data_IF_022495696519
#
_entry.id   IF_022495696519
#
_cell.length_a   1.000
_cell.length_b   1.000
_cell.length_c   1.000
_cell.angle_alpha   90.00
_cell.angle_beta   90.00
_cell.angle_gamma   90.00
#
_symmetry.space_group_name_H-M   'P 1'
#
loop_
_entity.id
_entity.type
_entity.pdbx_description
1 polymer ?
#
# COMPACT_ATOMS: atom_id res chain seq x y z
N UNK A 1 23.65 -0.50 -24.12
CA UNK A 1 22.51 0.83 -24.60
C UNK A 1 22.58 1.77 -23.55
N UNK A 2 22.91 2.55 -23.10
CA UNK A 2 22.43 3.69 -22.05
C UNK A 2 20.99 4.46 -22.74
N UNK A 3 19.55 3.58 -22.36
CA UNK A 3 18.67 4.68 -23.67
C UNK A 3 18.05 5.73 -22.04
N UNK A 4 18.06 7.10 -22.56
CA UNK A 4 18.15 7.88 -22.14
C UNK A 4 16.71 8.12 -22.48
N UNK A 5 15.37 8.51 -21.85
CA UNK A 5 14.39 9.32 -21.85
C UNK A 5 14.10 10.01 -21.47
N UNK A 6 12.80 10.81 -22.59
CA UNK A 6 12.52 11.98 -22.18
C UNK A 6 10.97 11.88 -22.29
N UNK A 7 10.43 12.75 -21.84
CA UNK A 7 8.58 12.85 -22.39
C UNK A 7 8.33 14.50 -23.08
N UNK A 8 7.85 14.05 -24.48
CA UNK A 8 7.33 14.98 -25.84
C UNK A 8 6.08 15.14 -25.54
N UNK A 9 5.40 16.37 -24.98
CA UNK A 9 3.99 16.34 -24.48
C UNK A 9 3.10 16.44 -26.38
N UNK A 10 2.66 15.33 -26.23
CA UNK A 10 1.85 15.33 -27.89
C UNK A 10 0.82 16.01 -27.72
N UNK A 11 0.16 16.48 -26.65
CA UNK A 11 -0.57 18.04 -26.92
C UNK A 11 -0.20 19.34 -27.64
N UNK A 12 1.03 19.07 -27.16
CA UNK A 12 1.27 20.39 -27.90
C UNK A 12 2.78 20.40 -29.23
N UNK A 13 3.40 21.13 -29.61
CA UNK A 13 4.37 21.07 -30.66
C UNK A 13 5.42 20.16 -30.14
N UNK A 14 5.25 19.20 -29.82
CA UNK A 14 6.68 18.48 -28.80
C UNK A 14 7.45 18.86 -28.30
N UNK A 15 6.84 19.82 -27.31
CA UNK A 15 7.88 20.85 -26.39
C UNK A 15 8.20 19.36 -25.01
N UNK A 16 9.37 19.26 -25.02
CA UNK A 16 10.35 18.49 -23.89
C UNK A 16 9.67 18.93 -22.25
N UNK A 17 8.64 18.54 -21.61
CA UNK A 17 8.94 18.02 -20.33
C UNK A 17 9.95 18.29 -19.27
N UNK A 18 9.80 19.26 -18.47
CA UNK A 18 10.62 19.13 -16.82
C UNK A 18 9.50 18.62 -15.62
N UNK A 19 10.06 18.00 -14.59
CA UNK A 19 9.24 18.32 -13.36
C UNK A 19 8.19 17.20 -13.00
N UNK A 20 7.58 16.73 -12.80
CA UNK A 20 6.62 16.03 -12.35
C UNK A 20 5.60 15.69 -13.49
N UNK A 21 5.26 14.84 -13.92
CA UNK A 21 4.69 14.53 -15.33
C UNK A 21 3.85 13.38 -15.02
N UNK A 22 2.21 13.24 -15.10
CA UNK A 22 1.34 11.96 -15.13
C UNK A 22 1.14 11.41 -16.54
N UNK A 23 2.03 10.03 -16.70
CA UNK A 23 1.52 9.52 -18.12
C UNK A 23 0.17 8.31 -17.69
N UNK A 24 -0.82 7.96 -18.37
CA UNK A 24 -1.67 6.56 -17.96
C UNK A 24 -1.85 6.12 -16.53
N UNK A 25 -2.13 7.55 -15.66
CA UNK A 25 -2.13 7.41 -14.33
C UNK A 25 -1.12 7.14 -13.77
N UNK A 26 0.48 7.02 -13.93
CA UNK A 26 1.48 7.04 -13.36
C UNK A 26 2.36 7.76 -13.57
N UNK A 27 3.06 8.56 -12.34
CA UNK A 27 3.62 9.45 -11.89
C UNK A 27 5.53 8.97 -12.55
N UNK A 28 5.83 10.21 -13.07
CA UNK A 28 7.33 10.27 -13.48
C UNK A 28 8.26 11.71 -13.26
N UNK A 29 9.65 11.77 -13.40
CA UNK A 29 9.93 13.04 -12.55
C UNK A 29 10.92 12.91 -13.87
N UNK A 30 10.92 14.13 -14.62
CA UNK A 30 11.83 14.78 -15.50
C UNK A 30 12.69 16.15 -14.68
N UNK A 31 14.16 15.44 -14.99
CA UNK A 31 15.21 16.11 -14.04
C UNK A 31 15.51 17.41 -14.81
N UNK A 32 14.91 18.62 -14.94
CA UNK A 32 15.47 19.83 -15.67
C UNK A 32 16.36 20.55 -15.43
N UNK A 33 17.31 19.80 -14.19
CA UNK A 33 18.87 20.19 -14.32
C UNK A 33 19.39 18.93 -15.28
N UNK A 34 18.99 17.94 -15.80
CA UNK A 34 19.74 17.15 -16.53
C UNK A 34 18.97 17.22 -18.09
N UNK A 35 18.31 18.94 -17.88
CA UNK A 35 17.67 18.82 -19.76
C UNK A 35 16.15 17.47 -19.68
N UNK A 36 15.67 17.77 -18.93
CA UNK A 36 14.21 16.82 -18.89
C UNK A 36 14.80 14.96 -19.14
N UNK A 37 15.66 14.69 -18.44
CA UNK A 37 15.85 13.26 -18.52
C UNK A 37 15.10 12.54 -17.37
N UNK A 38 14.54 11.49 -17.60
CA UNK A 38 13.72 10.76 -16.62
C UNK A 38 14.34 10.00 -15.61
N UNK A 39 13.62 10.86 -14.19
CA UNK A 39 15.06 9.87 -13.38
C UNK A 39 14.61 8.30 -13.29
N UNK A 40 15.17 7.60 -12.41
CA UNK A 40 15.41 6.12 -12.01
C UNK A 40 16.10 6.01 -10.46
N UNK A 41 15.55 5.01 -10.09
CA UNK A 41 16.29 4.78 -8.39
C UNK A 41 15.90 6.00 -7.54
N UNK A 42 16.45 6.02 -6.33
CA UNK A 42 15.99 7.11 -5.14
C UNK A 42 16.51 8.50 -5.76
N UNK A 43 16.48 9.71 -5.47
CA UNK A 43 16.66 11.03 -5.63
C UNK A 43 15.75 11.81 -5.09
N UNK A 44 16.28 13.28 -4.65
CA UNK A 44 15.88 13.43 -3.70
C UNK A 44 15.44 15.01 -4.68
N UNK A 45 14.12 15.30 -4.54
CA UNK A 45 12.93 16.56 -5.60
C UNK A 45 13.21 17.51 -4.22
N UNK A 46 13.25 18.87 -4.22
CA UNK A 46 12.82 19.90 -4.04
C UNK A 46 12.85 19.13 -1.59
N UNK A 47 14.20 19.18 -1.41
CA UNK A 47 14.81 18.57 -0.10
C UNK A 47 13.62 17.39 0.09
N UNK A 48 12.75 16.66 -0.41
CA UNK A 48 12.25 15.01 -0.35
C UNK A 48 13.02 13.81 -0.87
N UNK A 49 13.04 12.85 -0.65
CA UNK A 49 13.32 11.55 -1.12
C UNK A 49 12.30 11.05 -1.59
N UNK A 50 12.70 10.50 -3.13
CA UNK A 50 11.40 9.58 -4.09
C UNK A 50 12.10 8.63 -4.65
N UNK A 51 11.29 7.55 -4.47
CA UNK A 51 11.95 6.37 -5.11
C UNK A 51 11.72 6.09 -6.73
N UNK A 52 12.13 5.72 -7.59
CA UNK A 52 12.04 5.09 -9.44
C UNK A 52 11.96 4.10 -9.40
N UNK A 53 11.13 3.43 -10.11
CA UNK A 53 11.43 2.27 -10.56
C UNK A 53 12.48 2.28 -11.86
N UNK A 54 12.93 1.12 -12.45
CA UNK A 54 13.69 1.00 -13.50
C UNK A 54 13.26 1.66 -14.88
N UNK A 55 11.78 1.85 -14.59
CA UNK A 55 10.93 2.46 -15.94
C UNK A 55 10.85 3.74 -15.89
N UNK A 56 11.36 4.48 -14.62
CA UNK A 56 11.25 5.33 -14.14
C UNK A 56 9.55 5.55 -13.21
N UNK A 57 9.11 4.73 -13.79
CA UNK A 57 7.59 5.37 -12.79
C UNK A 57 7.58 5.35 -11.27
N UNK A 58 7.61 6.31 -10.31
CA UNK A 58 7.43 7.04 -9.24
C UNK A 58 6.85 5.69 -8.39
N UNK A 59 7.40 5.72 -7.31
CA UNK A 59 7.31 4.62 -6.36
C UNK A 59 7.10 5.67 -5.17
N UNK A 60 5.09 5.39 -5.01
CA UNK A 60 5.05 5.67 -3.47
C UNK A 60 5.82 4.99 -2.30
N UNK A 61 6.60 5.91 -1.34
CA UNK A 61 8.00 5.44 -0.95
C UNK A 61 7.32 4.53 0.59
N UNK A 62 6.68 5.32 1.20
CA UNK A 62 6.24 5.07 2.91
C UNK A 62 4.42 4.46 2.59
N UNK A 63 4.18 3.97 3.13
CA UNK A 63 2.96 3.42 3.66
C UNK A 63 2.62 4.40 4.70
N UNK A 64 1.32 4.43 4.47
CA UNK A 64 0.09 5.73 5.39
C UNK A 64 -0.13 4.46 6.68
N UNK A 65 -0.77 5.21 7.24
CA UNK A 65 -1.43 4.85 8.39
C UNK A 65 -3.01 4.16 7.91
N UNK A 66 -3.40 2.97 7.97
CA UNK A 66 -4.38 2.17 7.59
C UNK A 66 -5.60 2.65 8.13
N UNK A 67 -5.58 3.03 9.20
CA UNK A 67 -6.99 3.89 9.85
C UNK A 67 -6.60 5.37 10.18
N UNK A 68 -7.49 5.61 10.51
CA UNK A 68 -7.51 7.76 10.73
C UNK A 68 -7.62 7.01 12.88
N UNK A 69 -6.86 8.15 13.51
CA UNK A 69 -6.36 7.90 14.70
C UNK A 69 -6.16 6.34 15.33
N UNK A 70 -4.82 6.22 15.13
CA UNK A 70 -4.41 4.71 14.96
C UNK A 70 -3.92 4.33 16.86
N UNK A 71 -5.06 3.62 16.80
CA UNK A 71 -4.79 2.97 18.58
C UNK A 71 -4.27 1.75 18.55
N UNK A 72 -3.01 1.23 18.67
CA UNK A 72 -2.88 -0.37 18.79
C UNK A 72 -2.88 -0.96 20.30
N UNK A 73 -3.64 -1.54 19.81
CA UNK A 73 -4.44 -2.68 21.21
C UNK A 73 -3.12 -4.22 20.61
N UNK A 74 -2.52 -4.12 19.92
CA UNK A 74 -1.79 -5.43 20.37
C UNK A 74 -0.52 -5.20 18.49
N UNK A 75 0.70 -5.34 18.89
CA UNK A 75 1.72 -5.28 17.70
C UNK A 75 2.09 -6.62 17.59
N UNK A 76 2.86 -6.78 16.09
CA UNK A 76 3.30 -7.99 15.82
C UNK A 76 4.72 -8.65 16.36
N UNK A 77 4.41 -9.79 16.44
CA UNK A 77 5.57 -10.39 17.50
C UNK A 77 4.83 -11.47 17.83
N UNK A 78 5.68 -11.95 19.28
CA UNK A 78 5.62 -13.81 20.16
C UNK A 78 3.76 -12.88 21.21
N UNK A 79 3.20 -13.98 21.75
CA UNK A 79 2.15 -13.92 22.20
C UNK A 79 1.85 -15.91 23.05
N UNK A 80 2.85 -15.43 23.98
CA UNK A 80 3.47 -17.30 24.45
C UNK A 80 3.57 -17.96 23.37
N UNK A 81 2.60 -18.93 23.08
CA UNK A 81 3.03 -20.04 21.94
C UNK A 81 2.72 -19.85 20.56
N UNK A 82 1.68 -18.49 20.17
CA UNK A 82 1.56 -18.31 19.04
C UNK A 82 1.82 -16.76 18.46
N UNK A 83 2.86 -16.61 17.27
CA UNK A 83 3.10 -15.83 16.62
C UNK A 83 1.70 -14.47 16.41
N UNK A 84 2.19 -13.41 16.74
CA UNK A 84 1.05 -12.20 16.04
C UNK A 84 1.61 -11.75 14.88
N UNK A 85 0.68 -12.37 13.67
CA UNK A 85 1.02 -11.93 12.22
C UNK A 85 1.12 -10.36 11.77
N UNK A 86 0.47 -9.10 12.71
CA UNK A 86 0.31 -7.84 11.82
C UNK A 86 0.16 -7.16 13.48
N UNK A 87 -0.37 -6.29 12.90
CA UNK A 87 -0.61 -4.90 14.46
C UNK A 87 -2.17 -4.82 14.15
N UNK A 88 -2.73 -5.27 15.47
CA UNK A 88 -4.17 -4.48 15.69
C UNK A 88 -4.42 -3.65 16.29
N UNK A 89 -5.38 -2.72 15.53
CA UNK A 89 -5.92 -1.25 15.45
C UNK A 89 -7.23 -1.18 16.39
N UNK A 90 -7.19 -1.12 17.15
CA UNK A 90 -8.56 -0.90 18.14
C UNK A 90 -9.43 0.22 17.41
N UNK A 91 -10.48 -0.16 17.24
CA UNK A 91 -11.69 0.94 16.43
C UNK A 91 -12.90 0.57 16.81
N UNK A 92 -14.28 1.92 16.83
CA UNK A 92 -15.23 1.63 16.56
C UNK A 92 -15.89 0.53 15.50
N UNK A 93 -16.69 -0.16 15.18
CA UNK A 93 -17.38 -0.70 14.43
C UNK A 93 -17.90 0.21 13.03
N UNK A 94 -17.10 0.05 11.95
CA UNK A 94 -17.76 0.73 10.77
C UNK A 94 -16.86 2.18 10.95
N UNK A 95 -15.51 1.93 11.20
CA UNK A 95 -14.43 2.80 11.04
C UNK A 95 -13.89 2.55 9.64
N UNK A 96 -13.34 3.91 9.01
CA UNK A 96 -13.21 3.54 7.50
C UNK A 96 -11.39 2.63 7.44
N UNK A 97 -11.62 1.91 6.88
CA UNK A 97 -9.88 1.32 6.65
C UNK A 97 -9.48 1.93 5.54
N UNK A 98 -8.25 2.22 5.30
CA UNK A 98 -7.69 2.86 4.01
C UNK A 98 -6.33 1.82 3.05
N UNK A 99 -6.79 1.98 2.35
CA UNK A 99 -5.34 1.45 1.57
C UNK A 99 -3.76 2.41 2.29
N UNK A 100 -3.23 1.12 2.60
CA UNK A 100 -2.05 1.53 3.63
C UNK A 100 -0.94 2.15 2.45
N UNK A 101 -1.07 1.87 1.43
CA UNK A 101 -0.29 1.86 -0.34
C UNK A 101 -0.86 1.78 -1.22
N UNK A 102 -1.03 2.17 -2.70
CA UNK A 102 -1.34 2.21 -3.60
C UNK A 102 -1.37 0.62 -4.44
N UNK A 103 -1.94 0.22 -4.59
CA UNK A 103 -1.83 -1.60 -5.00
C UNK A 103 -3.10 -1.97 -5.96
N UNK A 104 -3.32 -3.37 -6.52
CA UNK A 104 -4.08 -4.23 -7.28
C UNK A 104 -4.54 -4.71 -5.91
N UNK A 105 -5.87 -5.33 -5.95
CA UNK A 105 -6.40 -5.99 -4.67
C UNK A 105 -6.84 -7.66 -5.55
N UNK A 106 -5.77 -8.53 -4.82
CA UNK A 106 -5.58 -9.79 -5.32
C UNK A 106 -6.66 -10.56 -4.68
N UNK A 107 -7.02 -10.40 -2.81
CA UNK A 107 -8.11 -10.84 -2.23
C UNK A 107 -9.30 -10.06 -2.12
N UNK A 108 -10.52 -10.51 -2.35
CA UNK A 108 -11.88 -9.73 -1.17
C UNK A 108 -12.99 -10.48 -1.08
N UNK A 109 -12.42 -11.03 -0.18
CA UNK A 109 -13.63 -12.39 0.40
C UNK A 109 -13.33 -12.60 1.48
N UNK A 110 -14.58 -13.45 2.11
CA UNK A 110 -14.34 -14.34 3.36
C UNK A 110 -13.32 -15.41 3.66
N UNK A 111 -12.62 -15.25 4.54
CA UNK A 111 -11.52 -16.34 4.57
C UNK A 111 -12.33 -17.29 5.21
N UNK A 112 -11.71 -18.64 4.39
CA UNK A 112 -11.44 -20.06 4.71
C UNK A 112 -10.29 -20.93 4.85
N UNK A 113 -10.33 -21.86 5.61
CA UNK A 113 -9.67 -23.02 5.38
C UNK A 113 -8.82 -23.32 4.17
N UNK A 114 -7.72 -23.15 3.81
CA UNK A 114 -6.41 -23.41 3.10
C UNK A 114 -5.78 -22.31 2.52
N UNK A 115 -7.10 -21.03 2.64
CA UNK A 115 -6.09 -19.60 2.69
C UNK A 115 -6.58 -18.77 4.01
N UNK A 116 -7.00 -17.27 3.99
CA UNK A 116 -6.97 -16.66 5.12
C UNK A 116 -8.38 -16.96 6.24
N UNK A 117 -8.25 -18.33 6.68
CA UNK A 117 -9.13 -18.77 7.47
C UNK A 117 -8.69 -18.05 8.79
N UNK A 118 -10.01 -17.93 9.77
CA UNK A 118 -9.74 -17.03 10.73
C UNK A 118 -9.60 -15.83 10.80
N UNK A 119 -9.29 -15.08 9.26
CA UNK A 119 -9.31 -13.66 9.59
C UNK A 119 -10.51 -13.18 9.06
N UNK A 120 -11.88 -13.59 9.00
CA UNK A 120 -12.85 -13.09 8.76
C UNK A 120 -12.82 -12.91 7.36
N UNK A 121 -14.35 -11.17 6.91
CA UNK A 121 -13.25 -10.43 5.63
C UNK A 121 -12.90 -9.71 5.31
N UNK A 122 -11.57 -10.32 4.40
CA UNK A 122 -10.26 -10.08 3.67
C UNK A 122 -10.17 -9.24 2.61
N UNK A 123 -9.18 -8.26 2.78
CA UNK A 123 -8.85 -7.44 1.28
C UNK A 123 -7.15 -7.76 1.83
N UNK A 124 -6.53 -8.09 0.36
CA UNK A 124 -5.93 -7.82 0.15
C UNK A 124 -4.71 -7.40 -0.77
N UNK A 125 -3.42 -6.55 -0.87
CA UNK A 125 -3.46 -5.80 -2.19
C UNK A 125 -1.97 -6.12 -1.88
N UNK A 126 -1.27 -6.10 -3.34
CA UNK A 126 -0.47 -6.32 -3.87
C UNK A 126 -0.28 -4.99 -4.58
N UNK A 127 1.69 -4.65 -4.06
CA UNK A 127 2.14 -3.28 -4.18
C UNK A 127 2.81 -3.17 -5.10
N UNK A 128 3.35 -2.02 -6.20
CA UNK A 128 4.48 -2.43 -7.22
C UNK A 128 6.06 -2.54 -6.51
N UNK A 129 6.16 -2.60 -5.35
CA UNK A 129 6.95 -2.81 -4.79
C UNK A 129 7.58 -4.38 -4.55
N UNK A 130 6.13 -5.09 -4.64
CA UNK A 130 6.43 -6.82 -4.37
C UNK A 130 5.84 -7.02 -3.75
N UNK A 131 5.39 -6.24 -2.52
CA UNK A 131 4.90 -6.00 -0.77
C UNK A 131 2.91 -6.76 -1.00
N UNK A 132 2.92 -7.39 -0.19
CA UNK A 132 1.62 -7.25 0.52
C UNK A 132 0.89 -7.04 1.36
N UNK A 133 0.06 -6.19 1.69
CA UNK A 133 -0.70 -5.50 2.65
C UNK A 133 -2.11 -6.82 2.88
N UNK A 134 -1.85 -7.18 4.23
CA UNK A 134 -3.32 -7.85 4.28
C UNK A 134 -4.39 -6.49 5.16
N UNK A 135 -5.88 -6.64 5.42
CA UNK A 135 -6.47 -5.95 5.95
C UNK A 135 -7.70 -7.02 6.48
N UNK A 136 -7.97 -7.40 7.96
CA UNK A 136 -8.75 -8.37 8.16
C UNK A 136 -9.50 -7.50 9.66
N UNK A 137 -10.96 -9.10 9.28
CA UNK A 137 -12.10 -8.69 10.75
C UNK A 137 -12.96 -7.44 10.13
N UNK A 138 -12.81 -7.18 9.16
CA UNK A 138 -13.52 -6.37 8.21
C UNK A 138 -15.03 -6.65 8.87
N UNK A 139 -16.05 -5.48 8.47
CA UNK A 139 -17.53 -5.48 8.68
C UNK A 139 -18.21 -5.66 7.07
N UNK A 140 -17.21 -4.82 6.32
CA UNK A 140 -17.81 -5.11 4.98
C UNK A 140 -16.54 -4.64 4.21
N UNK A 141 -16.42 -5.22 3.31
CA UNK A 141 -15.32 -4.83 2.07
C UNK A 141 -15.88 -4.21 1.07
N UNK A 142 -15.07 -3.14 0.49
CA UNK A 142 -15.32 -2.16 -0.40
C UNK A 142 -14.65 -2.32 -1.83
N UNK A 143 -13.51 -2.59 -1.46
CA UNK A 143 -12.55 -2.88 -2.83
C UNK A 143 -12.82 -4.20 -3.30
N UNK A 144 -13.17 -4.51 -4.45
CA UNK A 144 -13.37 -5.61 -4.91
C UNK A 144 -11.71 -6.48 -5.65
N UNK A 145 -12.15 -7.65 -6.07
CA UNK A 145 -10.98 -8.40 -6.26
C UNK A 145 -10.52 -8.21 -8.19
N UNK A 146 -9.22 -7.41 -8.49
CA UNK A 146 -8.92 -7.05 -9.71
C UNK A 146 -8.97 -5.28 -9.64
N UNK A 147 -9.57 -4.74 -8.48
CA UNK A 147 -9.33 -3.37 -8.69
C UNK A 147 -8.09 -2.84 -8.00
N UNK A 148 -7.56 -1.59 -8.77
CA UNK A 148 -6.50 -0.37 -8.21
C UNK A 148 -6.88 0.32 -7.54
N UNK A 149 -6.21 0.21 -6.55
CA UNK A 149 -6.91 1.73 -5.18
C UNK A 149 -5.62 2.39 -4.82
N UNK A 150 -6.44 3.46 -4.76
CA UNK A 150 -5.15 5.05 -4.65
C UNK A 150 -4.66 4.48 -3.02
N UNK A 151 -3.40 4.54 -2.49
CA UNK A 151 -2.68 4.82 -0.97
C UNK A 151 -4.05 5.75 -0.49
N UNK A 152 -4.71 5.89 0.72
CA UNK A 152 -5.54 7.12 1.32
C UNK A 152 -7.45 6.22 1.16
N UNK A 153 -7.49 5.47 -0.23
CA UNK A 153 -8.64 5.30 -0.49
C UNK A 153 -9.18 4.15 0.31
N UNK A 154 -10.24 4.19 0.95
CA UNK A 154 -11.18 3.42 1.64
C UNK A 154 -11.87 2.40 0.60
N UNK A 155 -10.96 1.28 1.44
CA UNK A 155 -10.92 0.16 0.95
C UNK A 155 -11.88 -1.22 1.67
N UNK A 156 -12.56 -0.71 2.96
CA UNK A 156 -13.61 -1.07 3.78
C UNK A 156 -13.55 -0.73 4.93
N UNK A 157 -14.50 -1.66 5.80
CA UNK A 157 -14.92 -0.68 7.33
C UNK A 157 -14.97 -1.99 8.46
N UNK A 158 -13.74 -1.39 9.83
CA UNK A 158 -13.64 -2.05 10.94
C UNK A 158 -15.25 -3.01 11.32
N UNK A 159 -14.52 -4.25 11.89
CA UNK A 159 -15.73 -4.93 12.29
C UNK A 159 -14.90 -6.27 13.45
N UNK A 160 -15.55 -7.20 13.11
CA UNK A 160 -15.48 -8.17 14.28
C UNK A 160 -15.87 -9.56 13.66
N UNK A 161 -15.15 -10.20 12.15
CA UNK A 161 -15.43 -11.02 11.70
C UNK A 161 -14.16 -11.73 11.38
N UNK A 162 -14.65 -13.31 11.89
CA UNK A 162 -13.70 -14.37 11.66
C UNK A 162 -13.18 -14.42 12.99
N UNK A 163 -11.79 -14.76 13.52
CA UNK A 163 -11.51 -15.24 15.07
C UNK A 163 -11.06 -13.16 15.53
N UNK A 164 -11.93 -12.55 16.29
CA UNK A 164 -11.98 -11.79 16.65
C UNK A 164 -12.79 -11.49 18.07
N UNK A 165 -12.29 -11.05 18.92
CA UNK A 165 -12.49 -10.51 20.01
C UNK A 165 -13.33 -8.95 20.33
N UNK A 166 -13.12 -8.62 19.47
CA UNK A 166 -13.63 -6.79 19.53
C UNK A 166 -13.28 -6.34 18.31
N UNK A 167 -13.76 -5.18 18.29
CA UNK A 167 -13.48 -4.75 16.94
C UNK A 167 -12.11 -3.65 16.67
N UNK A 168 -11.72 -4.43 15.75
CA UNK A 168 -10.31 -3.88 14.93
C UNK A 168 -10.15 -4.04 13.41
N UNK A 169 -9.39 -3.31 13.36
CA UNK A 169 -8.11 -3.98 12.40
C UNK A 169 -7.10 -4.66 12.30
N UNK A 170 -7.08 -5.83 11.94
CA UNK A 170 -5.68 -6.68 11.72
C UNK A 170 -5.18 -6.44 10.44
N UNK A 171 -4.02 -5.40 10.69
CA UNK A 171 -3.03 -5.45 9.25
C UNK A 171 -1.88 -6.20 9.44
N UNK A 172 -1.70 -6.64 8.12
CA UNK A 172 -0.03 -7.55 7.75
C UNK A 172 0.45 -6.87 7.20
N UNK A 173 1.86 -6.33 7.12
CA UNK A 173 2.88 -6.46 5.74
C UNK A 173 3.31 -7.98 5.76
N UNK A 174 3.71 -8.29 4.21
CA UNK A 174 4.22 -9.73 3.92
C UNK A 174 4.92 -9.38 2.34
N UNK A 175 5.64 -10.46 2.34
CA UNK A 175 6.54 -10.29 1.19
C UNK A 175 6.42 -11.43 0.12
N UNK A 176 4.95 -12.39 0.52
CA UNK A 176 4.54 -13.18 -0.34
C UNK A 176 3.04 -12.94 -0.25
N UNK A 177 2.06 -13.68 -1.24
CA UNK A 177 0.94 -13.52 -0.73
C UNK A 177 -0.04 -13.58 0.12
N UNK A 178 0.44 -14.96 0.67
CA UNK A 178 -0.32 -15.62 1.85
C UNK A 178 0.68 -15.43 2.91
N UNK A 179 2.02 -15.45 2.96
CA UNK A 179 3.18 -15.91 3.70
C UNK A 179 4.24 -14.47 3.57
N UNK A 180 5.88 -14.45 4.72
CA UNK A 180 6.15 -14.05 4.57
C UNK A 180 5.86 -12.73 5.01
N UNK A 181 4.93 -13.03 6.30
CA UNK A 181 4.88 -11.73 7.46
C UNK A 181 6.07 -11.29 8.16
N UNK A 182 6.31 -9.60 8.03
CA UNK A 182 7.43 -8.81 8.66
C UNK A 182 6.31 -7.95 9.69
N UNK A 183 7.35 -7.43 10.37
CA UNK A 183 6.60 -6.76 11.23
C UNK A 183 6.52 -5.39 10.53
N UNK A 184 5.31 -4.63 10.63
CA UNK A 184 4.65 -3.74 9.75
C UNK A 184 4.98 -2.24 10.69
N UNK A 185 5.75 -2.22 11.79
CA UNK A 185 5.61 -1.08 12.45
C UNK A 185 6.99 0.08 12.14
N UNK A 186 7.95 -0.40 11.40
CA UNK A 186 9.04 0.20 10.99
C UNK A 186 8.77 0.81 9.96
N UNK A 187 7.70 0.21 8.79
CA UNK A 187 7.02 0.72 7.81
C UNK A 187 5.92 1.70 8.06
N UNK A 188 5.27 2.31 9.25
CA UNK A 188 4.39 2.94 9.42
C UNK A 188 4.25 4.03 10.14
N UNK A 189 3.88 5.51 9.74
CA UNK A 189 4.17 6.76 10.55
C UNK A 189 3.71 6.96 11.74
N UNK A 190 4.19 5.84 12.78
CA UNK A 190 3.76 5.68 14.14
C UNK A 190 4.40 7.57 14.50
N UNK A 191 3.63 8.27 15.38
CA UNK A 191 4.23 9.98 16.16
C UNK A 191 4.97 9.72 16.88
#
# INVERSE_FOLDING_TARGET
MNGKWYYLDPTTDGSMKTGWVQVNGKWYYLDGNKGGMMVTGQVVIDGKTYDFANDGQWIESNYQMPIKNPNVSSGYGPRGNKQHKGIDFAAPASTPILAAKSGTVEFSAFGTQGSFGGYGNVVVLKHADGHYTLYAHMSQRIAQKGEYVQQGQEIGKVGQTGDATGNHLHFELKTAYQFGQINPAPYLPFK
#
